data_IF_108466749725
#
_entry.id   IF_108466749725
#
_cell.length_a   1.000
_cell.length_b   1.000
_cell.length_c   1.000
_cell.angle_alpha   90.00
_cell.angle_beta   90.00
_cell.angle_gamma   90.00
#
_symmetry.space_group_name_H-M   'P 1'
#
loop_
_entity.id
_entity.type
_entity.pdbx_description
1 polymer ?
#
# COMPACT_ATOMS: atom_id res chain seq x y z
N UNK A 1 -42.92 -15.78 12.62
CA UNK A 1 -41.27 -15.69 11.96
C UNK A 1 -40.64 -14.73 12.77
N UNK A 2 -40.77 -13.25 13.37
CA UNK A 2 -40.48 -12.07 13.95
C UNK A 2 -39.79 -12.74 14.96
N UNK A 3 -40.61 -13.45 15.93
CA UNK A 3 -39.71 -13.91 17.46
C UNK A 3 -38.68 -14.96 17.26
N UNK A 4 -38.76 -15.60 16.28
CA UNK A 4 -37.74 -16.68 15.77
C UNK A 4 -36.22 -16.02 15.15
N UNK A 5 -36.69 -14.93 14.79
CA UNK A 5 -35.24 -14.05 14.27
C UNK A 5 -34.91 -13.42 14.87
N UNK A 6 -35.36 -12.80 16.12
CA UNK A 6 -34.81 -12.17 17.45
C UNK A 6 -34.31 -13.04 18.46
N UNK A 7 -34.40 -14.50 18.40
CA UNK A 7 -33.65 -15.57 19.08
C UNK A 7 -32.37 -15.82 18.57
N UNK A 8 -32.38 -16.13 17.06
CA UNK A 8 -31.60 -16.50 16.29
C UNK A 8 -30.23 -15.49 16.22
N UNK A 9 -30.74 -13.83 15.99
CA UNK A 9 -30.42 -12.85 16.43
C UNK A 9 -29.45 -12.35 17.78
N UNK A 10 -29.99 -12.66 18.90
CA UNK A 10 -29.90 -12.80 20.17
C UNK A 10 -28.34 -13.73 20.41
N UNK A 11 -28.67 -15.14 20.16
CA UNK A 11 -27.74 -16.14 19.94
C UNK A 11 -26.70 -15.70 19.52
N UNK A 12 -26.48 -15.09 17.77
CA UNK A 12 -25.40 -14.44 17.25
C UNK A 12 -24.15 -13.73 18.27
N UNK A 13 -25.46 -12.47 18.40
CA UNK A 13 -24.51 -11.64 19.42
C UNK A 13 -24.07 -11.99 20.66
N UNK A 14 -24.24 -12.65 21.22
CA UNK A 14 -24.14 -13.68 22.45
C UNK A 14 -22.43 -14.15 21.59
N UNK A 15 -23.01 -14.51 20.90
CA UNK A 15 -21.65 -15.85 20.59
C UNK A 15 -20.57 -14.90 19.88
N UNK A 16 -20.84 -13.98 19.05
CA UNK A 16 -19.56 -12.88 18.28
C UNK A 16 -19.21 -12.16 19.80
N UNK A 17 -19.85 -12.03 21.36
CA UNK A 17 -19.06 -11.87 22.35
C UNK A 17 -18.27 -12.13 23.35
N UNK A 18 -18.40 -13.74 23.42
CA UNK A 18 -17.79 -15.02 23.67
C UNK A 18 -16.55 -14.70 23.00
N UNK A 19 -16.68 -15.25 21.92
CA UNK A 19 -15.44 -14.62 20.46
C UNK A 19 -14.49 -13.81 20.95
N UNK A 20 -15.00 -12.55 21.17
CA UNK A 20 -14.38 -11.09 21.66
C UNK A 20 -13.84 -11.05 23.27
N UNK A 21 -14.22 -11.67 23.75
CA UNK A 21 -13.66 -12.14 25.36
C UNK A 21 -12.50 -12.94 25.18
N UNK A 22 -12.53 -13.88 24.23
CA UNK A 22 -11.29 -15.26 24.20
C UNK A 22 -10.41 -14.84 23.27
N UNK A 23 -10.58 -13.57 22.48
CA UNK A 23 -9.75 -13.08 21.70
C UNK A 23 -8.30 -11.91 23.08
N UNK A 24 -9.28 -11.23 23.74
CA UNK A 24 -8.60 -10.32 24.52
C UNK A 24 -7.56 -11.29 25.63
N UNK A 25 -8.26 -12.08 25.98
CA UNK A 25 -7.49 -13.55 26.86
C UNK A 25 -6.32 -14.23 26.58
N UNK A 26 -6.24 -14.39 24.93
CA UNK A 26 -4.99 -15.10 24.37
C UNK A 26 -3.89 -13.98 24.04
N UNK A 27 -4.56 -12.42 24.03
CA UNK A 27 -3.55 -11.61 24.31
C UNK A 27 -2.75 -11.19 25.35
N UNK A 28 -2.89 -11.67 26.46
CA UNK A 28 -2.11 -10.84 27.64
C UNK A 28 -1.35 -12.05 27.88
N UNK A 29 -0.96 -12.96 27.47
CA UNK A 29 0.62 -14.11 27.95
C UNK A 29 1.48 -13.70 26.47
N UNK A 30 1.41 -12.68 26.36
CA UNK A 30 2.99 -12.34 25.29
C UNK A 30 3.51 -11.46 26.27
N UNK A 31 3.92 -11.25 27.04
CA UNK A 31 5.32 -10.99 27.82
C UNK A 31 6.33 -11.55 28.01
N UNK A 32 7.15 -11.87 27.20
CA UNK A 32 8.38 -12.35 27.56
C UNK A 32 9.02 -11.89 26.10
N UNK A 33 10.68 -11.54 26.26
CA UNK A 33 11.94 -10.86 26.21
C UNK A 33 11.85 -10.54 24.79
N UNK A 34 11.74 -9.29 24.58
CA UNK A 34 12.82 -8.66 23.61
C UNK A 34 13.91 -7.95 24.75
N UNK A 35 14.68 -8.68 25.32
CA UNK A 35 15.99 -8.08 25.94
C UNK A 35 17.17 -8.99 25.75
N UNK A 36 17.79 -9.39 24.52
CA UNK A 36 18.72 -9.83 24.66
C UNK A 36 18.50 -10.84 23.10
N UNK A 37 19.31 -9.40 22.36
CA UNK A 37 20.00 -9.94 20.69
C UNK A 37 20.09 -9.25 19.95
N UNK A 38 21.40 -9.05 21.27
CA UNK A 38 22.37 -7.42 20.66
C UNK A 38 23.22 -8.22 19.46
N UNK A 39 22.61 -8.23 17.86
CA UNK A 39 23.32 -8.14 17.00
C UNK A 39 24.68 -7.22 16.69
N UNK A 40 25.69 -7.47 17.42
CA UNK A 40 26.89 -6.35 16.98
C UNK A 40 26.61 -5.85 15.54
N UNK A 41 25.72 -5.39 14.94
CA UNK A 41 26.62 -5.33 13.59
C UNK A 41 27.81 -4.52 13.27
N UNK A 42 28.60 -4.88 12.83
CA UNK A 42 30.30 -4.48 12.97
C UNK A 42 29.70 -3.45 11.07
N UNK A 43 29.41 -2.47 10.81
CA UNK A 43 29.25 -1.87 9.71
C UNK A 43 31.14 -1.32 9.33
N UNK A 44 31.60 -1.63 8.44
CA UNK A 44 32.72 -1.60 7.66
C UNK A 44 32.65 0.02 7.18
N UNK A 45 33.63 0.95 7.07
CA UNK A 45 33.29 2.06 6.52
C UNK A 45 33.11 2.18 4.77
N UNK A 46 31.78 2.36 4.39
CA UNK A 46 32.01 3.09 3.00
C UNK A 46 32.91 3.56 2.39
N UNK A 47 33.34 2.22 1.52
CA UNK A 47 33.98 2.97 0.14
C UNK A 47 33.34 4.02 -0.64
N UNK A 48 33.61 4.88 -0.90
CA UNK A 48 32.84 5.28 -2.38
C UNK A 48 32.55 4.83 -3.15
N UNK A 49 31.47 4.87 -4.10
CA UNK A 49 30.54 4.41 -4.88
C UNK A 49 29.94 5.17 -5.56
N UNK A 50 30.95 5.83 -6.79
CA UNK A 50 30.45 7.18 -7.31
C UNK A 50 29.02 7.28 -7.57
N UNK A 51 28.62 8.31 -6.95
CA UNK A 51 26.70 8.29 -7.48
C UNK A 51 26.71 8.59 -9.17
N UNK A 52 26.05 8.23 -9.75
CA UNK A 52 25.22 8.12 -10.41
C UNK A 52 23.72 8.65 -10.67
N UNK A 53 24.02 10.38 -10.78
CA UNK A 53 22.95 11.29 -10.35
C UNK A 53 21.76 10.75 -10.60
N UNK A 54 21.36 9.38 -10.58
CA UNK A 54 19.43 9.96 -10.59
C UNK A 54 19.08 10.75 -9.42
N UNK A 55 18.27 11.63 -9.93
CA UNK A 55 17.42 12.82 -8.82
C UNK A 55 17.08 11.55 -7.91
N UNK A 56 17.33 11.63 -6.96
CA UNK A 56 16.43 11.10 -5.57
C UNK A 56 14.95 11.68 -5.40
N UNK A 57 13.83 11.42 -5.42
CA UNK A 57 12.79 12.01 -5.21
C UNK A 57 12.40 11.99 -3.52
N UNK A 58 12.58 12.92 -2.60
CA UNK A 58 12.20 12.80 -1.39
C UNK A 58 10.80 13.07 -1.27
N UNK A 59 10.31 11.87 -0.84
CA UNK A 59 9.37 11.64 -0.15
C UNK A 59 9.64 9.82 0.40
N UNK A 60 8.60 9.99 1.74
CA UNK A 60 8.30 8.69 2.14
C UNK A 60 7.42 7.95 1.95
N UNK A 61 7.93 6.68 1.47
CA UNK A 61 6.78 5.77 1.19
C UNK A 61 6.52 5.27 2.85
N UNK A 62 4.89 4.52 2.80
CA UNK A 62 4.90 3.83 3.88
C UNK A 62 5.17 2.35 3.69
N UNK A 63 5.58 1.92 4.63
CA UNK A 63 5.56 0.49 4.94
C UNK A 63 4.91 -0.47 5.14
N UNK A 64 5.00 -1.43 3.59
CA UNK A 64 3.48 -2.44 3.98
C UNK A 64 3.05 -3.22 4.55
N UNK A 65 3.44 -3.67 5.90
CA UNK A 65 3.29 -4.13 6.77
C UNK A 65 3.44 -5.83 6.20
N UNK A 66 1.68 -6.11 6.08
CA UNK A 66 1.90 -7.91 5.54
C UNK A 66 1.99 -7.97 4.04
N UNK A 67 2.49 -8.75 3.92
CA UNK A 67 2.77 -9.37 2.38
C UNK A 67 1.82 -9.50 2.19
N UNK A 68 1.26 -10.06 0.62
CA UNK A 68 0.03 -10.60 -0.47
C UNK A 68 0.32 -12.19 0.09
N UNK A 69 1.31 -12.46 0.43
CA UNK A 69 1.92 -14.02 0.78
C UNK A 69 1.13 -14.83 1.98
N UNK A 70 0.74 -14.18 3.23
CA UNK A 70 0.57 -14.67 4.50
C UNK A 70 -1.38 -14.46 4.37
N UNK A 71 -1.94 -15.76 5.16
CA UNK A 71 -2.98 -15.72 4.95
C UNK A 71 -4.08 -14.30 5.67
N UNK A 72 -2.87 -13.74 6.56
CA UNK A 72 -3.63 -12.35 7.27
C UNK A 72 -4.11 -11.31 6.35
N UNK A 73 -3.17 -11.25 5.08
CA UNK A 73 -3.61 -10.28 4.08
C UNK A 73 -4.79 -10.06 3.88
N UNK A 74 -5.91 -11.56 3.70
CA UNK A 74 -7.05 -11.38 3.09
C UNK A 74 -8.21 -10.88 4.32
N UNK A 75 -7.64 -10.74 5.02
CA UNK A 75 -8.32 -9.82 6.18
C UNK A 75 -8.42 -8.22 6.54
N UNK A 76 -6.58 -8.05 6.15
CA UNK A 76 -6.12 -6.57 5.90
C UNK A 76 -7.36 -6.04 4.56
N UNK A 77 -7.04 -7.03 3.48
CA UNK A 77 -7.67 -6.80 2.61
C UNK A 77 -9.25 -6.17 2.54
N UNK A 78 -9.87 -7.32 3.02
CA UNK A 78 -11.29 -6.65 3.48
C UNK A 78 -11.80 -5.36 4.42
N UNK A 79 -11.04 -5.21 5.56
CA UNK A 79 -10.65 -4.03 6.49
C UNK A 79 -10.26 -2.81 5.65
N UNK A 80 -9.57 -2.86 4.55
CA UNK A 80 -9.38 -1.53 3.95
C UNK A 80 -10.27 -1.40 2.78
N UNK A 81 -11.07 -2.28 2.20
CA UNK A 81 -12.23 -2.16 1.35
C UNK A 81 -13.66 -1.73 2.06
N UNK A 82 -13.11 -1.97 3.36
CA UNK A 82 -14.49 -1.54 4.31
C UNK A 82 -14.46 -0.06 4.62
N UNK A 83 -12.91 0.59 4.95
CA UNK A 83 -12.44 1.58 4.70
C UNK A 83 -12.89 2.25 3.74
N UNK A 84 -12.17 2.15 2.45
CA UNK A 84 -13.00 2.94 1.33
C UNK A 84 -14.47 3.04 1.59
N UNK A 85 -14.88 1.73 1.30
CA UNK A 85 -16.30 1.90 1.46
C UNK A 85 -17.48 2.91 2.39
N UNK A 86 -16.47 3.35 3.05
CA UNK A 86 -17.15 3.71 4.66
C UNK A 86 -16.68 5.18 3.99
N UNK A 87 -15.82 5.69 3.85
CA UNK A 87 -15.22 7.11 3.32
C UNK A 87 -16.11 7.39 2.18
N UNK A 88 -17.27 8.37 2.58
CA UNK A 88 -17.70 9.48 1.23
C UNK A 88 -17.18 10.47 0.77
N UNK A 89 -16.44 11.23 1.87
CA UNK A 89 -15.68 12.28 1.22
C UNK A 89 -14.65 12.16 0.55
N UNK A 90 -14.53 13.06 -0.66
CA UNK A 90 -13.64 12.91 -1.71
C UNK A 90 -12.20 13.06 -1.43
N UNK A 91 -11.62 14.20 -0.62
CA UNK A 91 -10.52 14.46 -0.57
C UNK A 91 -9.91 12.86 0.76
N UNK A 92 -11.00 12.55 1.34
CA UNK A 92 -10.51 11.69 2.57
C UNK A 92 -10.20 10.24 1.71
N UNK A 93 -11.06 10.10 0.60
CA UNK A 93 -10.90 9.27 -0.13
C UNK A 93 -9.66 9.05 -0.88
N UNK A 94 -9.28 9.92 -1.80
CA UNK A 94 -8.16 10.69 -2.11
C UNK A 94 -6.83 9.86 -1.67
N UNK A 95 -6.63 10.55 -0.56
CA UNK A 95 -5.40 10.18 0.74
C UNK A 95 -5.27 8.74 0.79
N UNK A 96 -6.80 8.04 1.04
CA UNK A 96 -6.45 6.80 1.44
C UNK A 96 -6.69 5.68 0.47
N UNK A 97 -6.86 6.28 -0.77
CA UNK A 97 -6.22 5.34 -1.99
C UNK A 97 -4.88 5.67 -2.53
N UNK A 98 -4.51 6.87 -2.24
CA UNK A 98 -2.64 7.02 -2.36
C UNK A 98 -1.97 6.25 -0.88
N UNK A 99 -2.57 6.17 0.28
CA UNK A 99 -1.71 5.45 0.74
C UNK A 99 -1.95 3.80 0.29
N UNK A 100 -3.02 3.12 0.02
CA UNK A 100 -3.04 2.17 -0.27
C UNK A 100 -1.99 1.74 -1.90
N UNK A 101 -2.07 2.67 -2.55
CA UNK A 101 -0.98 2.70 -3.76
C UNK A 101 0.35 2.79 -3.30
N UNK A 102 0.95 3.71 -2.25
CA UNK A 102 2.17 3.52 -1.63
C UNK A 102 2.71 2.45 -1.10
N UNK A 103 1.28 1.52 -0.23
CA UNK A 103 1.72 0.18 0.57
C UNK A 103 1.74 -1.17 -0.62
N UNK A 104 1.08 -0.74 -1.77
CA UNK A 104 1.53 -1.64 -2.93
C UNK A 104 2.40 -1.43 -3.84
N UNK A 105 3.46 -0.50 -3.89
CA UNK A 105 4.41 -0.26 -4.37
C UNK A 105 5.79 -0.81 -3.79
N UNK A 106 5.35 -0.68 -2.21
CA UNK A 106 6.35 -1.35 -1.34
C UNK A 106 6.38 -2.77 -1.22
N UNK A 107 5.28 -3.24 -1.05
CA UNK A 107 4.69 -4.16 -1.01
C UNK A 107 5.27 -5.05 -2.29
N UNK A 108 4.90 -4.84 -3.38
CA UNK A 108 5.12 -5.30 -4.86
C UNK A 108 6.95 -5.64 -4.69
N UNK A 109 7.48 -4.50 -4.45
CA UNK A 109 9.24 -4.22 -4.40
C UNK A 109 9.68 -5.35 -3.50
N UNK A 110 9.30 -5.22 -2.25
CA UNK A 110 10.08 -6.31 -1.69
C UNK A 110 9.19 -8.00 -1.85
N UNK A 111 8.04 -8.15 -2.91
CA UNK A 111 8.05 -10.08 -3.33
C UNK A 111 9.37 -9.84 -4.69
N UNK A 112 9.52 -8.69 -5.29
CA UNK A 112 10.26 -8.89 -6.90
C UNK A 112 11.52 -9.14 -5.78
N UNK A 113 12.03 -8.56 -4.99
CA UNK A 113 13.39 -8.64 -4.33
C UNK A 113 13.52 -9.98 -3.69
N UNK A 114 12.32 -10.33 -3.33
CA UNK A 114 12.18 -11.59 -2.38
C UNK A 114 12.14 -13.17 -4.14
N UNK A 115 11.89 -12.51 -4.71
CA UNK A 115 12.40 -13.67 -6.04
C UNK A 115 10.74 -14.13 -6.32
N UNK A 116 9.77 -13.77 -6.07
CA UNK A 116 8.58 -13.71 -6.07
C UNK A 116 7.87 -12.99 -7.32
N UNK A 117 8.65 -13.24 -8.08
CA UNK A 117 8.51 -11.64 -9.62
C UNK A 117 6.76 -11.48 -10.20
N UNK A 118 6.15 -12.59 -10.20
CA UNK A 118 4.99 -13.08 -10.88
C UNK A 118 3.94 -12.23 -10.14
N UNK A 119 4.28 -13.05 -8.80
CA UNK A 119 3.04 -11.86 -7.55
C UNK A 119 3.34 -10.39 -7.03
N UNK A 120 4.64 -10.27 -7.20
CA UNK A 120 5.23 -8.85 -7.34
C UNK A 120 4.66 -7.80 -8.46
N UNK A 121 4.49 -8.25 -9.03
CA UNK A 121 4.39 -7.49 -10.63
C UNK A 121 2.62 -7.74 -10.68
N UNK A 122 1.40 -8.51 -10.25
CA UNK A 122 0.63 -7.86 -9.84
C UNK A 122 0.06 -7.40 -8.62
N UNK A 123 1.04 -6.72 -7.34
CA UNK A 123 1.15 -6.04 -6.69
C UNK A 123 1.26 -4.55 -7.17
N UNK A 124 2.40 -4.58 -7.55
CA UNK A 124 2.74 -2.94 -8.23
C UNK A 124 1.30 -2.46 -9.15
N UNK A 125 0.96 -3.09 -10.17
CA UNK A 125 -0.10 -2.95 -10.73
C UNK A 125 -1.08 -2.23 -9.87
N UNK A 126 -1.31 -3.58 -8.85
CA UNK A 126 -2.91 -3.26 -8.10
C UNK A 126 -2.36 -1.58 -7.21
N UNK A 127 -1.16 -1.31 -7.03
CA UNK A 127 -0.54 0.16 -6.40
C UNK A 127 -0.98 0.94 -7.84
N UNK A 128 -0.47 1.23 -8.69
CA UNK A 128 -0.72 2.11 -9.47
C UNK A 128 -2.41 2.22 -10.37
N UNK A 129 -2.83 1.41 -10.07
CA UNK A 129 -4.36 1.16 -10.14
C UNK A 129 -5.15 2.05 -9.05
N UNK A 130 -4.37 2.07 -7.74
CA UNK A 130 -4.95 2.98 -6.47
C UNK A 130 -4.21 4.35 -6.55
N UNK A 131 -3.10 4.64 -7.73
CA UNK A 131 -2.70 5.69 -7.59
C UNK A 131 -3.68 6.33 -7.98
N UNK A 132 -3.99 5.66 -9.88
CA UNK A 132 -4.83 6.66 -10.81
C UNK A 132 -6.15 6.68 -9.76
N UNK A 133 -6.61 6.40 -9.57
CA UNK A 133 -8.30 6.55 -8.23
C UNK A 133 -8.10 7.60 -7.51
N UNK A 134 -6.68 7.86 -7.21
CA UNK A 134 -6.41 8.66 -6.22
C UNK A 134 -6.51 10.04 -7.32
N UNK A 135 -6.03 10.14 -8.26
CA UNK A 135 -5.84 11.07 -9.00
C UNK A 135 -7.30 11.83 -9.99
N UNK A 136 -7.70 10.48 -10.21
CA UNK A 136 -8.89 11.03 -11.01
C UNK A 136 -9.81 11.63 -9.72
N UNK A 137 -10.14 11.08 -8.82
CA UNK A 137 -10.69 12.08 -7.69
C UNK A 137 -10.54 13.05 -7.30
N UNK A 138 -9.14 13.35 -7.05
CA UNK A 138 -8.65 14.93 -7.11
C UNK A 138 -9.08 15.90 -8.28
N UNK A 139 -9.01 15.07 -9.73
CA UNK A 139 -9.21 16.23 -10.83
C UNK A 139 -10.95 16.45 -10.73
N UNK A 140 -11.73 15.33 -10.35
CA UNK A 140 -13.16 15.41 -10.05
C UNK A 140 -13.12 16.33 -8.95
N UNK A 141 -12.71 16.54 -7.90
CA UNK A 141 -12.70 17.47 -6.92
C UNK A 141 -12.26 18.85 -7.37
N UNK A 142 -11.14 18.86 -8.02
CA UNK A 142 -10.81 20.53 -9.18
C UNK A 142 -11.83 20.66 -9.71
N UNK A 143 -12.64 20.12 -10.49
CA UNK A 143 -13.74 20.39 -11.60
C UNK A 143 -14.98 20.95 -10.88
N UNK A 144 -15.05 20.06 -9.56
CA UNK A 144 -16.37 20.97 -8.48
C UNK A 144 -15.85 22.07 -7.68
N UNK A 145 -14.77 22.80 -7.99
CA UNK A 145 -14.14 23.88 -7.45
C UNK A 145 -14.09 23.74 -5.92
N UNK A 146 -13.46 22.50 -5.62
CA UNK A 146 -12.67 22.34 -4.20
C UNK A 146 -11.27 22.73 -4.78
N UNK A 147 -10.42 23.62 -3.06
CA UNK A 147 -9.27 23.17 -3.07
C UNK A 147 -8.22 21.90 -2.76
N UNK A 148 -7.71 21.68 -3.82
CA UNK A 148 -7.11 20.61 -3.69
C UNK A 148 -5.44 20.72 -4.20
N UNK A 149 -5.12 21.44 -3.96
CA UNK A 149 -3.55 21.74 -3.87
C UNK A 149 -2.65 21.04 -2.82
N UNK A 150 -2.59 20.75 -1.86
CA UNK A 150 -2.17 19.82 -1.14
C UNK A 150 -2.17 18.24 -1.55
N UNK A 151 -3.11 17.90 -2.03
CA UNK A 151 -3.67 17.29 -2.34
C UNK A 151 -3.13 16.84 -3.98
N UNK A 152 -2.84 17.28 -5.04
CA UNK A 152 -2.73 17.14 -5.93
C UNK A 152 -0.54 17.04 -5.90
N UNK A 153 -0.68 17.79 -5.56
CA UNK A 153 1.15 17.66 -5.07
C UNK A 153 1.56 16.39 -4.22
N UNK A 154 0.94 16.16 -3.25
CA UNK A 154 1.18 14.61 -2.71
C UNK A 154 1.27 13.70 -3.85
N UNK A 155 0.39 13.44 -4.50
CA UNK A 155 0.09 12.62 -5.53
C UNK A 155 0.81 13.07 -6.98
N UNK A 156 1.58 13.86 -6.83
CA UNK A 156 2.49 14.29 -8.02
C UNK A 156 3.90 13.40 -7.31
N UNK A 157 4.30 14.13 -6.29
CA UNK A 157 5.41 13.43 -5.42
C UNK A 157 5.26 11.81 -5.29
N UNK A 158 4.37 11.62 -4.52
CA UNK A 158 4.32 10.03 -4.62
C UNK A 158 4.08 9.40 -6.12
N UNK A 159 3.50 10.25 -7.67
CA UNK A 159 4.52 9.33 -8.74
C UNK A 159 5.34 9.64 -9.50
N UNK A 160 6.23 10.57 -8.67
CA UNK A 160 7.62 10.17 -8.97
C UNK A 160 8.22 9.39 -8.42
N UNK A 161 8.27 9.74 -6.99
CA UNK A 161 8.57 8.13 -6.62
C UNK A 161 8.54 7.23 -6.55
N UNK A 162 6.77 6.60 -7.03
CA UNK A 162 6.70 5.46 -7.60
C UNK A 162 7.73 5.01 -9.02
N UNK A 163 7.64 6.16 -10.08
CA UNK A 163 8.69 5.91 -11.13
C UNK A 163 9.91 5.44 -10.70
N UNK A 164 10.69 6.16 -9.19
CA UNK A 164 11.95 6.25 -9.06
C UNK A 164 12.21 4.25 -8.75
N UNK A 165 11.16 4.04 -7.96
CA UNK A 165 11.34 2.35 -7.08
C UNK A 165 10.55 1.26 -8.58
N UNK A 166 9.86 1.75 -9.69
CA UNK A 166 9.83 0.77 -10.65
C UNK A 166 11.03 1.10 -11.53
N UNK A 167 11.71 2.21 -11.86
CA UNK A 167 12.48 2.15 -12.81
C UNK A 167 14.17 1.19 -12.06
N UNK A 168 14.42 1.35 -10.59
CA UNK A 168 15.33 0.63 -9.82
C UNK A 168 14.91 -0.56 -9.93
N UNK A 169 13.54 -1.18 -10.06
CA UNK A 169 13.10 -2.63 -9.98
C UNK A 169 13.78 -3.35 -11.75
N UNK A 170 13.72 -2.48 -12.81
CA UNK A 170 13.47 -2.69 -13.88
C UNK A 170 14.83 -3.18 -13.91
N UNK A 171 15.77 -2.33 -13.90
CA UNK A 171 17.26 -2.77 -13.51
C UNK A 171 17.85 -4.14 -12.58
N UNK A 172 16.91 -4.81 -11.75
CA UNK A 172 16.90 -5.76 -10.65
C UNK A 172 16.23 -6.70 -11.68
N UNK A 173 15.24 -6.98 -12.59
CA UNK A 173 14.53 -7.94 -13.24
C UNK A 173 14.89 -8.27 -14.64
N UNK A 174 14.71 -9.46 -15.21
CA UNK A 174 15.17 -10.22 -16.66
C UNK A 174 14.21 -10.62 -17.22
N UNK A 175 13.91 -10.42 -18.29
CA UNK A 175 12.98 -11.41 -19.28
C UNK A 175 11.70 -10.92 -19.00
N UNK A 176 10.53 -11.67 -18.86
CA UNK A 176 8.85 -11.30 -18.94
C UNK A 176 8.65 -10.51 -17.76
N UNK A 177 9.10 -10.42 -16.27
CA UNK A 177 9.14 -9.78 -15.78
C UNK A 177 9.63 -7.83 -15.96
N UNK A 178 10.82 -7.93 -17.12
CA UNK A 178 11.44 -6.70 -17.57
C UNK A 178 10.21 -5.80 -17.92
N UNK A 179 9.37 -6.74 -19.47
CA UNK A 179 8.36 -6.48 -20.25
C UNK A 179 7.49 -5.72 -19.16
N UNK A 180 7.22 -6.73 -18.24
CA UNK A 180 5.45 -6.21 -17.14
C UNK A 180 6.29 -4.86 -16.34
N UNK A 181 7.41 -4.98 -16.16
CA UNK A 181 7.50 -3.52 -15.28
C UNK A 181 7.50 -2.31 -16.52
N UNK A 182 7.73 -2.99 -17.64
CA UNK A 182 7.84 -1.31 -18.90
C UNK A 182 6.62 -1.29 -19.00
N UNK A 183 5.58 -1.90 -18.77
CA UNK A 183 3.83 -1.41 -19.16
C UNK A 183 3.80 -0.75 -17.92
N UNK A 184 4.04 -1.52 -17.02
CA UNK A 184 3.59 -0.82 -15.70
C UNK A 184 4.30 0.75 -15.85
N UNK A 185 5.46 0.95 -15.87
CA UNK A 185 5.90 2.33 -15.81
C UNK A 185 5.39 3.15 -16.79
N UNK A 186 4.75 2.65 -18.49
CA UNK A 186 4.03 2.93 -19.25
C UNK A 186 2.54 3.40 -18.54
N UNK A 187 2.03 2.60 -18.15
CA UNK A 187 1.11 2.99 -17.07
C UNK A 187 1.43 4.67 -16.36
N UNK A 188 2.15 4.21 -15.52
CA UNK A 188 2.24 5.72 -14.58
C UNK A 188 2.37 6.82 -15.08
N UNK A 189 3.23 6.32 -16.47
CA UNK A 189 3.38 7.91 -17.05
C UNK A 189 2.61 8.42 -17.62
N UNK A 190 1.39 7.72 -18.15
CA UNK A 190 -0.12 8.32 -18.61
C UNK A 190 -0.98 8.88 -17.15
N UNK A 191 -0.62 7.83 -16.08
CA UNK A 191 -1.14 8.68 -14.77
C UNK A 191 -0.34 9.86 -13.95
N UNK A 192 1.10 10.22 -14.71
CA UNK A 192 1.47 11.37 -14.19
C UNK A 192 1.34 12.85 -15.07
N UNK A 193 1.09 12.23 -16.74
CA UNK A 193 0.57 13.15 -17.37
C UNK A 193 -0.83 13.61 -17.18
N UNK A 194 -2.07 12.63 -16.35
CA UNK A 194 -2.82 13.37 -16.29
C UNK A 194 -3.10 14.45 -15.01
N UNK A 195 -2.28 13.90 -14.74
CA UNK A 195 -1.33 14.67 -13.11
C UNK A 195 -0.71 16.38 -13.53
N UNK A 196 -0.29 16.38 -14.45
CA UNK A 196 0.40 17.71 -15.31
C UNK A 196 -0.99 18.76 -15.26
N UNK A 197 -2.07 18.14 -15.59
CA UNK A 197 -3.16 19.14 -15.75
C UNK A 197 -4.06 19.79 -14.27
N UNK A 198 -3.23 19.47 -13.25
CA UNK A 198 -4.18 19.83 -11.92
C UNK A 198 -3.48 21.29 -11.61
#
# INVERSE_FOLDING_TARGET
MKKRLVSIAAVFLFATGILLISVDRSTSHIKQSLAAATIKFEVLPEGNSTQSSSAKVDYYLVYPGILPDHPLYKIKMIRDRIWLWLTVDAAEKSQRLLLYADKRLGAGKVLVEGNKVSLGMTTLWKGEKYLDQAADLVLTAKEKGFNINSASEKIKTSSLKHEEILLELKEKVNGEGKTALEEIIGYLQEIQKKTTSF
#
